data_IF_349030101743
#
_entry.id   IF_349030101743
#
_cell.length_a   1.000
_cell.length_b   1.000
_cell.length_c   1.000
_cell.angle_alpha   90.00
_cell.angle_beta   90.00
_cell.angle_gamma   90.00
#
_symmetry.space_group_name_H-M   'P 1'
#
loop_
_entity.id
_entity.type
_entity.pdbx_description
1 polymer ?
#
# COMPACT_ATOMS: atom_id res chain seq x y z
N UNK A 1 7.92 2.35 -8.48
CA UNK A 1 8.51 1.86 -6.95
C UNK A 1 8.36 2.70 -5.78
N UNK A 2 9.70 3.70 -6.05
CA UNK A 2 10.07 4.39 -4.72
C UNK A 2 8.76 6.05 -4.32
N UNK A 3 8.15 6.22 -5.38
CA UNK A 3 7.06 7.12 -5.68
C UNK A 3 5.90 6.35 -4.55
N UNK A 4 5.43 5.59 -5.04
CA UNK A 4 4.13 4.51 -4.44
C UNK A 4 4.46 4.05 -3.45
N UNK A 5 5.28 3.93 -2.62
CA UNK A 5 6.29 4.06 -1.47
C UNK A 5 5.96 4.95 -0.57
N UNK A 6 6.66 6.09 -1.36
CA UNK A 6 6.45 7.38 -0.27
C UNK A 6 4.96 7.75 -0.17
N UNK A 7 4.16 7.18 -1.31
CA UNK A 7 2.77 8.05 -1.79
C UNK A 7 2.22 7.00 -0.46
N UNK A 8 2.63 5.88 -0.36
CA UNK A 8 1.88 5.19 0.65
C UNK A 8 2.16 5.38 2.13
N UNK A 9 4.05 5.79 2.48
CA UNK A 9 3.95 5.97 3.41
C UNK A 9 2.93 6.82 3.94
N UNK A 10 2.72 8.52 3.41
CA UNK A 10 2.60 9.64 3.81
C UNK A 10 0.85 8.93 4.08
N UNK A 11 -0.04 8.25 3.22
CA UNK A 11 -1.11 8.34 3.04
C UNK A 11 -1.28 7.25 4.75
N UNK A 12 -0.75 6.00 4.88
CA UNK A 12 -0.80 5.47 5.87
C UNK A 12 -0.16 6.10 7.15
N UNK A 13 0.84 7.07 7.04
CA UNK A 13 0.98 8.39 8.42
C UNK A 13 -0.31 9.01 8.77
N UNK A 14 -1.14 9.52 7.70
CA UNK A 14 -2.23 10.42 8.06
C UNK A 14 -3.30 9.42 9.14
N UNK A 15 -3.30 8.27 8.50
CA UNK A 15 -4.48 7.13 8.87
C UNK A 15 -4.07 6.48 10.43
N UNK A 16 -3.00 6.80 10.52
CA UNK A 16 -2.08 5.79 12.36
C UNK A 16 -2.19 7.84 13.20
N UNK A 17 -2.04 9.01 12.44
CA UNK A 17 -2.56 9.69 13.33
C UNK A 17 -3.86 10.31 13.96
N UNK A 18 -4.58 10.23 12.48
CA UNK A 18 -6.00 10.15 13.23
C UNK A 18 -6.28 8.85 14.62
N UNK A 19 -6.00 7.56 13.92
CA UNK A 19 -5.92 6.61 15.05
C UNK A 19 -5.36 7.29 16.21
N UNK A 20 -4.08 7.19 16.29
CA UNK A 20 -3.38 8.03 17.74
C UNK A 20 -4.62 9.25 18.49
N UNK A 21 -4.74 10.43 17.63
CA UNK A 21 -5.75 11.41 17.99
C UNK A 21 -6.83 10.98 18.79
N UNK A 22 -7.48 9.82 18.19
CA UNK A 22 -8.87 9.39 18.71
C UNK A 22 -8.71 8.49 19.39
N UNK A 23 -7.67 7.93 19.59
CA UNK A 23 -7.49 6.99 20.74
C UNK A 23 -7.63 7.26 22.08
N UNK A 24 -7.66 8.16 22.78
CA UNK A 24 -8.34 8.41 24.23
C UNK A 24 -9.59 9.51 24.12
N UNK A 25 -10.58 9.23 22.96
CA UNK A 25 -11.24 10.23 22.78
C UNK A 25 -12.47 9.21 21.92
N UNK A 26 -12.59 8.83 20.83
CA UNK A 26 -13.48 7.99 20.16
C UNK A 26 -13.24 6.73 20.26
N UNK A 27 -11.89 6.09 20.44
CA UNK A 27 -11.65 4.91 20.13
C UNK A 27 -11.85 4.16 21.59
N UNK A 28 -11.93 5.03 22.83
CA UNK A 28 -12.32 4.01 23.96
C UNK A 28 -13.30 4.13 24.08
N UNK A 29 -14.51 4.55 23.16
CA UNK A 29 -16.36 3.70 23.26
C UNK A 29 -16.05 2.43 22.37
N UNK A 30 -15.27 2.33 21.88
CA UNK A 30 -15.66 0.93 21.09
C UNK A 30 -14.65 -0.28 21.62
N UNK A 31 -15.07 -1.61 20.92
CA UNK A 31 -14.20 -2.71 21.94
C UNK A 31 -13.27 -2.71 21.28
N UNK A 32 -11.59 -3.06 22.12
CA UNK A 32 -10.54 -3.39 21.84
C UNK A 32 -10.28 -4.62 20.82
N UNK A 33 -11.24 -5.08 20.78
CA UNK A 33 -11.16 -6.65 19.13
C UNK A 33 -11.26 -5.20 17.99
N UNK A 34 -12.01 -4.14 18.33
CA UNK A 34 -12.68 -3.24 16.84
C UNK A 34 -11.46 -2.50 16.54
N UNK A 35 -10.54 -2.22 17.91
CA UNK A 35 -9.24 -1.58 17.58
C UNK A 35 -7.88 -1.92 17.29
N UNK A 36 -7.84 -3.46 17.37
CA UNK A 36 -7.09 -4.29 17.00
C UNK A 36 -7.36 -4.74 15.90
N UNK A 37 -8.35 -4.67 15.72
CA UNK A 37 -8.78 -5.10 13.68
C UNK A 37 -8.72 -3.74 13.00
N UNK A 38 -8.93 -2.63 13.23
CA UNK A 38 -8.45 -1.13 13.10
C UNK A 38 -7.03 -1.62 12.57
N UNK A 39 -6.50 -1.93 13.45
CA UNK A 39 -4.74 -1.69 13.34
C UNK A 39 -4.17 -2.95 12.26
N UNK A 40 -4.75 -3.82 12.29
CA UNK A 40 -4.82 -4.81 11.35
C UNK A 40 -4.90 -4.80 10.06
N UNK A 41 -5.89 -3.83 9.65
CA UNK A 41 -6.55 -3.39 8.29
C UNK A 41 -5.61 -2.64 7.73
N UNK A 42 -5.29 -1.76 8.71
CA UNK A 42 -3.92 -0.75 8.02
C UNK A 42 -2.78 -1.55 8.12
N UNK A 43 -2.31 -2.31 8.38
CA UNK A 43 -0.91 -2.73 8.08
C UNK A 43 -1.16 -3.55 6.66
N UNK A 44 -2.28 -4.19 6.83
CA UNK A 44 -2.42 -5.08 5.80
C UNK A 44 -2.49 -3.94 4.34
N UNK A 45 -2.96 -2.57 4.98
CA UNK A 45 -2.91 -2.27 3.47
C UNK A 45 -1.59 -1.24 3.46
N UNK A 46 -0.76 -0.98 4.10
CA UNK A 46 0.70 -1.10 4.18
C UNK A 46 1.73 -1.65 3.21
N UNK A 47 1.46 -3.31 3.25
CA UNK A 47 1.82 -4.24 2.38
C UNK A 47 1.67 -3.46 1.03
N UNK A 48 0.49 -3.14 0.76
CA UNK A 48 0.00 -3.00 -0.74
C UNK A 48 0.45 -1.77 -1.48
N UNK A 49 2.16 -1.90 -1.54
CA UNK A 49 2.80 -0.80 -2.25
C UNK A 49 2.18 -0.15 -3.25
N UNK A 50 1.80 -0.63 -4.24
CA UNK A 50 1.25 -0.64 -6.11
C UNK A 50 0.43 -0.04 -5.92
N UNK A 51 0.03 1.12 -6.55
CA UNK A 51 -1.55 1.50 -6.76
C UNK A 51 -1.96 1.06 -8.28
N UNK A 52 -3.16 0.48 -8.09
CA UNK A 52 -4.10 0.70 -9.26
C UNK A 52 -4.32 1.60 -10.02
N UNK A 53 -4.00 2.13 -11.30
CA UNK A 53 -4.33 3.35 -11.45
C UNK A 53 -5.45 2.61 -12.34
N UNK A 54 -6.41 3.71 -12.35
CA UNK A 54 -7.38 3.88 -12.95
C UNK A 54 -7.32 4.83 -14.04
N UNK A 55 -7.82 4.60 -15.59
CA UNK A 55 -7.69 5.66 -16.66
C UNK A 55 -9.12 6.62 -16.62
N UNK A 56 -8.61 7.57 -16.12
CA UNK A 56 -9.59 8.89 -16.13
C UNK A 56 -9.55 9.71 -17.87
N UNK A 57 -10.06 9.37 -19.15
CA UNK A 57 -10.37 10.09 -19.84
C UNK A 57 -10.89 11.44 -19.31
N UNK A 58 -9.96 12.65 -19.69
CA UNK A 58 -10.51 13.77 -19.60
C UNK A 58 -10.48 14.84 -21.23
N UNK A 59 -11.27 15.38 -21.47
CA UNK A 59 -11.47 16.11 -22.54
C UNK A 59 -10.62 17.61 -22.15
N UNK A 60 -10.07 17.48 -22.59
CA UNK A 60 -9.11 18.98 -22.55
C UNK A 60 -8.86 19.42 -23.70
N UNK A 61 -10.09 20.85 -23.60
CA UNK A 61 -10.15 21.81 -24.49
C UNK A 61 -8.77 22.77 -24.63
N UNK A 62 -7.86 22.16 -25.24
CA UNK A 62 -6.90 23.29 -25.25
C UNK A 62 -6.65 24.30 -26.64
N UNK A 63 -7.27 25.03 -25.67
CA UNK A 63 -7.04 26.15 -26.88
C UNK A 63 -5.25 26.60 -26.79
N UNK A 64 -5.14 26.29 -28.25
CA UNK A 64 -3.65 26.50 -28.92
C UNK A 64 -3.26 27.92 -28.83
N UNK A 65 -2.70 28.75 -28.27
CA UNK A 65 -2.56 29.53 -28.72
C UNK A 65 -1.03 29.62 -29.27
N UNK A 66 -0.31 29.86 -30.41
CA UNK A 66 0.59 29.63 -31.41
C UNK A 66 1.51 30.59 -30.55
N UNK A 67 1.99 30.42 -29.93
CA UNK A 67 3.56 31.59 -28.80
C UNK A 67 4.64 30.73 -29.73
N UNK A 68 4.88 30.97 -30.41
CA UNK A 68 6.15 30.77 -30.73
C UNK A 68 7.13 28.90 -30.66
N UNK A 69 6.61 28.39 -31.48
CA UNK A 69 7.76 27.15 -31.33
C UNK A 69 9.01 27.59 -32.07
N UNK A 70 10.29 28.23 -31.60
CA UNK A 70 11.45 28.51 -31.79
C UNK A 70 12.29 27.77 -30.71
N UNK A 71 13.17 26.62 -31.17
CA UNK A 71 13.81 25.83 -31.03
C UNK A 71 13.44 25.23 -29.40
N UNK A 72 13.57 23.68 -29.47
CA UNK A 72 13.91 23.05 -28.71
C UNK A 72 14.76 21.52 -29.69
N UNK A 73 15.89 22.27 -30.10
CA UNK A 73 16.38 21.08 -30.90
C UNK A 73 16.83 19.94 -29.63
N UNK A 74 16.50 18.82 -29.64
CA UNK A 74 16.73 18.18 -28.72
C UNK A 74 17.90 17.73 -28.71
N UNK A 75 19.30 18.45 -27.81
CA UNK A 75 20.71 18.13 -27.53
C UNK A 75 20.76 16.87 -26.33
N UNK A 76 20.01 15.75 -26.50
CA UNK A 76 20.14 14.50 -25.55
C UNK A 76 20.34 13.23 -26.12
N UNK A 77 21.57 13.68 -26.62
CA UNK A 77 22.35 12.35 -26.52
C UNK A 77 23.50 12.59 -26.68
N UNK A 78 24.33 13.09 -25.59
CA UNK A 78 25.55 12.84 -25.21
C UNK A 78 25.90 11.81 -23.80
N UNK A 79 26.49 10.92 -24.21
CA UNK A 79 26.62 9.66 -23.25
C UNK A 79 27.08 9.87 -22.07
N UNK A 80 26.68 9.63 -21.12
CA UNK A 80 26.75 8.77 -19.85
C UNK A 80 27.85 8.77 -19.26
N UNK A 81 28.04 9.34 -17.91
CA UNK A 81 27.44 8.64 -16.80
C UNK A 81 27.04 9.77 -15.94
N UNK A 82 25.68 10.24 -16.00
CA UNK A 82 24.98 10.41 -14.97
C UNK A 82 24.03 9.37 -14.18
N UNK A 83 24.49 9.20 -12.89
CA UNK A 83 24.49 8.40 -11.84
C UNK A 83 22.98 8.26 -11.77
N UNK A 84 22.60 6.79 -11.79
CA UNK A 84 20.77 6.88 -11.65
C UNK A 84 20.58 7.10 -10.63
N UNK A 85 20.12 8.35 -9.53
CA UNK A 85 20.04 8.63 -8.53
C UNK A 85 18.86 7.80 -7.82
N UNK A 86 17.51 7.84 -8.81
CA UNK A 86 16.54 6.84 -8.58
C UNK A 86 16.91 5.35 -8.05
N UNK A 87 17.90 4.94 -8.77
CA UNK A 87 17.99 3.64 -8.78
C UNK A 87 18.83 3.28 -7.85
N UNK A 88 20.03 4.23 -7.13
CA UNK A 88 20.61 3.94 -6.14
C UNK A 88 19.55 4.25 -4.40
N UNK A 89 18.92 5.10 -4.82
CA UNK A 89 18.20 5.47 -3.59
C UNK A 89 17.10 3.99 -3.58
N UNK A 90 16.62 3.28 -4.23
CA UNK A 90 16.29 2.26 -4.09
C UNK A 90 16.83 1.26 -3.98
N UNK A 91 18.07 1.01 -4.13
CA UNK A 91 19.42 -0.06 -3.50
C UNK A 91 19.11 0.46 -2.32
N UNK A 92 20.19 1.72 -2.19
CA UNK A 92 19.99 1.92 -0.53
C UNK A 92 18.66 1.54 0.34
N UNK A 93 17.47 1.46 0.08
CA UNK A 93 16.43 1.47 0.72
C UNK A 93 16.23 -0.37 0.57
N UNK A 94 16.78 -1.08 -0.30
CA UNK A 94 16.06 -2.19 -0.03
C UNK A 94 17.53 -3.25 0.77
N UNK A 95 18.61 -2.14 0.87
CA UNK A 95 19.99 -2.47 1.58
C UNK A 95 19.02 -2.77 3.18
N UNK A 96 18.41 -1.09 3.60
CA UNK A 96 18.80 -1.18 4.76
C UNK A 96 17.29 -2.27 5.23
N UNK A 97 16.21 -1.98 4.06
CA UNK A 97 15.10 -2.86 4.88
C UNK A 97 15.23 -4.29 4.84
N UNK A 98 16.24 -4.68 3.98
CA UNK A 98 16.60 -6.05 4.10
C UNK A 98 17.86 -6.35 5.65
N UNK A 99 18.26 -5.43 6.27
CA UNK A 99 19.47 -5.25 7.05
C UNK A 99 18.14 -4.98 8.56
N UNK A 100 17.26 -4.11 8.63
CA UNK A 100 16.47 -4.04 9.63
C UNK A 100 15.25 -5.13 9.67
N UNK A 101 14.78 -5.85 8.64
CA UNK A 101 14.48 -7.80 8.57
C UNK A 101 15.20 -8.66 9.35
N UNK A 102 16.10 -8.54 8.85
CA UNK A 102 17.46 -9.79 9.37
C UNK A 102 17.75 -9.26 11.18
N UNK A 103 17.67 -7.98 10.98
CA UNK A 103 17.61 -8.05 12.73
C UNK A 103 16.55 -8.11 13.33
N UNK A 104 15.56 -8.04 13.00
CA UNK A 104 14.03 -8.38 13.57
C UNK A 104 13.75 -10.20 13.98
N UNK A 105 14.66 -10.73 12.55
CA UNK A 105 14.16 -12.22 12.02
C UNK A 105 15.57 -12.55 13.45
N UNK A 106 16.56 -12.28 13.75
CA UNK A 106 17.66 -12.66 14.38
C UNK A 106 17.45 -12.36 15.69
N UNK A 107 16.45 -11.46 15.99
CA UNK A 107 16.19 -11.19 17.64
C UNK A 107 15.22 -12.47 17.47
N UNK A 108 14.18 -13.11 16.79
CA UNK A 108 13.20 -13.48 16.89
C UNK A 108 14.09 -15.51 16.99
N UNK A 109 15.28 -15.45 16.05
CA UNK A 109 15.66 -17.06 16.26
C UNK A 109 16.75 -16.74 17.66
N UNK A 110 17.23 -15.87 17.83
CA UNK A 110 18.28 -15.90 18.92
C UNK A 110 17.31 -16.04 20.42
N UNK A 111 15.70 -15.70 20.35
CA UNK A 111 15.34 -15.51 21.31
C UNK A 111 14.66 -17.34 21.52
N UNK A 112 14.65 -17.88 20.27
CA UNK A 112 13.96 -19.42 20.02
C UNK A 112 15.29 -20.43 20.11
N UNK A 113 16.62 -20.26 19.96
CA UNK A 113 17.66 -20.84 20.27
C UNK A 113 17.51 -20.70 21.45
N UNK A 114 17.57 -19.83 22.27
CA UNK A 114 17.71 -19.50 23.90
C UNK A 114 16.73 -20.83 24.36
N UNK A 115 15.49 -20.53 23.91
CA UNK A 115 14.68 -21.17 24.65
C UNK A 115 14.66 -22.60 24.50
N UNK A 116 15.39 -23.00 23.34
CA UNK A 116 15.31 -24.38 23.06
C UNK A 116 16.58 -25.20 24.18
N UNK A 117 17.66 -24.31 24.52
CA UNK A 117 18.38 -25.14 25.63
C UNK A 117 17.45 -25.44 26.60
N UNK A 118 16.71 -24.40 27.64
CA UNK A 118 16.09 -24.32 28.52
C UNK A 118 14.69 -24.86 28.89
N UNK A 119 14.32 -25.34 28.03
CA UNK A 119 12.46 -25.79 27.75
C UNK A 119 12.53 -27.15 28.34
N UNK A 120 11.90 -27.16 29.20
CA UNK A 120 11.51 -28.76 29.65
C UNK A 120 10.28 -29.17 29.74
N UNK A 121 9.80 -30.19 29.19
CA UNK A 121 8.86 -30.80 28.79
C UNK A 121 7.85 -30.68 30.55
N UNK A 122 6.18 -30.78 29.82
CA UNK A 122 5.58 -30.54 30.91
C UNK A 122 5.22 -31.98 31.70
N UNK A 123 5.78 -32.19 32.62
CA UNK A 123 5.47 -33.71 33.12
C UNK A 123 4.31 -34.05 34.09
N UNK A 124 3.47 -32.43 34.34
CA UNK A 124 2.82 -32.62 35.71
C UNK A 124 1.12 -32.30 34.49
N UNK A 125 0.60 -33.97 35.34
CA UNK A 125 -0.63 -34.43 34.56
C UNK A 125 -1.78 -33.20 35.13
N UNK A 126 -1.75 -32.59 35.59
CA UNK A 126 -3.02 -31.34 36.54
C UNK A 126 -2.69 -29.87 35.08
N UNK A 127 -1.55 -29.92 35.16
CA UNK A 127 -1.46 -29.23 33.83
C UNK A 127 -1.76 -29.32 32.45
N UNK A 128 -1.17 -30.74 32.36
CA UNK A 128 -2.08 -31.11 30.96
C UNK A 128 -3.17 -30.95 30.74
N UNK A 129 -3.91 -31.40 32.04
CA UNK A 129 -5.67 -31.96 31.95
C UNK A 129 -5.91 -30.21 32.30
N UNK A 130 -5.59 -29.21 32.42
CA UNK A 130 -6.17 -28.05 32.25
C UNK A 130 -6.10 -27.09 30.65
N UNK A 131 -4.47 -27.67 30.68
CA UNK A 131 -4.44 -27.47 28.78
C UNK A 131 -5.18 -28.09 28.02
N UNK A 132 -5.72 -29.56 28.15
CA UNK A 132 -6.40 -29.81 26.99
C UNK A 132 -8.01 -29.69 27.02
N UNK A 133 -8.35 -29.30 28.17
CA UNK A 133 -9.76 -28.57 28.71
C UNK A 133 -10.17 -27.09 28.06
N UNK A 134 -8.86 -26.58 28.17
CA UNK A 134 -8.69 -25.05 27.59
C UNK A 134 -8.95 -24.95 26.51
N UNK A 135 -7.87 -26.07 25.49
CA UNK A 135 -8.22 -26.51 24.34
C UNK A 135 -9.22 -26.84 23.40
N UNK A 136 -9.77 -27.31 23.71
CA UNK A 136 -11.06 -27.85 23.66
C UNK A 136 -12.19 -27.08 23.60
N UNK A 137 -12.66 -26.34 24.98
CA UNK A 137 -13.35 -24.92 25.52
C UNK A 137 -13.11 -24.52 23.89
N UNK A 138 -11.95 -23.72 23.66
CA UNK A 138 -11.68 -23.18 22.36
C UNK A 138 -11.97 -23.71 20.92
N UNK A 139 -11.67 -24.99 21.04
CA UNK A 139 -12.20 -25.39 19.60
C UNK A 139 -11.15 -25.68 18.48
N UNK A 140 -9.91 -25.79 19.50
CA UNK A 140 -8.52 -25.84 18.80
C UNK A 140 -8.11 -27.14 18.41
N UNK A 141 -8.77 -27.91 17.34
CA UNK A 141 -8.09 -29.35 16.81
C UNK A 141 -6.26 -29.20 16.40
N UNK A 142 -5.95 -28.54 16.16
CA UNK A 142 -4.36 -28.10 15.89
C UNK A 142 -3.30 -29.00 17.49
N UNK A 143 -2.30 -29.42 16.78
CA UNK A 143 -1.41 -29.94 17.46
C UNK A 143 -0.67 -29.50 18.37
N UNK A 144 -0.50 -28.71 19.50
CA UNK A 144 0.66 -27.63 20.50
C UNK A 144 0.46 -28.21 21.63
N UNK A 145 1.75 -27.62 21.91
CA UNK A 145 2.78 -28.29 22.78
C UNK A 145 2.64 -27.12 23.96
N UNK A 146 2.75 -27.75 25.02
CA UNK A 146 3.03 -26.66 26.42
C UNK A 146 4.21 -27.03 27.16
N UNK A 147 5.14 -26.30 27.29
CA UNK A 147 6.26 -26.21 28.29
C UNK A 147 6.99 -25.52 28.93
N UNK A 148 7.57 -26.08 30.07
CA UNK A 148 8.32 -25.29 30.91
C UNK A 148 9.82 -24.62 30.60
N UNK A 149 9.56 -23.36 30.64
CA UNK A 149 11.09 -22.83 30.60
C UNK A 149 11.15 -21.82 32.04
N UNK A 150 12.55 -22.28 32.38
CA UNK A 150 13.56 -21.46 33.76
C UNK A 150 14.05 -20.25 33.27
N UNK A 151 13.78 -19.15 33.64
CA UNK A 151 14.42 -17.82 33.17
C UNK A 151 13.27 -16.84 32.69
N UNK A 152 12.74 -17.35 32.73
CA UNK A 152 11.22 -16.30 31.11
C UNK A 152 10.46 -15.90 32.36
N UNK A 153 9.91 -14.60 32.75
CA UNK A 153 9.16 -13.53 33.26
C UNK A 153 7.83 -14.03 33.07
N UNK A 154 7.05 -14.09 32.40
CA UNK A 154 6.15 -14.34 31.61
C UNK A 154 5.56 -15.33 30.61
N UNK A 155 4.35 -16.13 30.88
CA UNK A 155 4.19 -17.28 29.79
C UNK A 155 3.99 -16.37 27.95
N UNK A 156 4.55 -17.17 27.31
CA UNK A 156 4.69 -16.89 26.18
C UNK A 156 4.18 -18.02 24.93
N UNK A 157 3.76 -17.37 23.54
CA UNK A 157 3.34 -18.44 22.45
C UNK A 157 4.70 -18.10 21.78
N UNK A 158 5.59 -19.35 21.28
CA UNK A 158 6.58 -19.33 20.72
C UNK A 158 6.05 -20.10 19.05
N UNK A 159 6.86 -19.64 18.37
CA UNK A 159 6.82 -20.45 16.96
C UNK A 159 5.65 -19.98 16.16
N UNK A 160 5.84 -20.28 14.78
CA UNK A 160 5.25 -19.87 13.27
C UNK A 160 4.73 -20.77 13.07
N UNK A 161 5.65 -22.00 12.94
CA UNK A 161 4.73 -23.56 11.87
C UNK A 161 4.14 -24.28 13.20
N UNK A 162 5.33 -24.30 14.46
CA UNK A 162 5.12 -25.61 15.16
C UNK A 162 4.83 -24.49 16.67
N UNK A 163 3.92 -24.09 16.89
CA UNK A 163 3.37 -23.12 17.94
C UNK A 163 3.47 -23.79 19.70
N UNK A 164 4.33 -23.66 20.40
CA UNK A 164 4.50 -23.92 21.92
C UNK A 164 4.20 -23.19 22.89
N UNK A 165 3.31 -23.59 23.35
CA UNK A 165 3.05 -22.66 24.63
C UNK A 165 4.10 -22.61 25.83
N UNK A 166 4.89 -21.61 26.42
CA UNK A 166 5.64 -21.71 27.47
C UNK A 166 5.15 -21.19 28.48
N UNK A 167 5.25 -21.83 29.58
CA UNK A 167 4.89 -21.17 31.42
C UNK A 167 6.49 -20.68 31.96
N UNK A 168 6.16 -20.18 32.58
CA UNK A 168 7.63 -19.64 33.56
C UNK A 168 7.59 -21.06 34.39
N UNK A 169 8.58 -21.01 35.53
CA UNK A 169 8.79 -22.25 36.26
C UNK A 169 8.32 -21.43 37.66
N UNK A 170 6.91 -21.36 37.68
CA UNK A 170 6.20 -20.90 38.44
C UNK A 170 4.97 -21.89 39.31
N UNK A 171 4.56 -21.95 40.07
CA UNK A 171 3.69 -22.71 40.53
C UNK A 171 2.07 -21.68 40.62
N UNK A 172 1.53 -22.33 39.82
CA UNK A 172 -0.24 -21.62 39.66
C UNK A 172 -1.17 -22.40 40.48
N UNK A 173 -2.36 -21.84 40.91
CA UNK A 173 -3.41 -22.59 41.20
C UNK A 173 -4.09 -23.33 39.90
N UNK A 174 -4.67 -23.93 39.88
CA UNK A 174 -5.31 -24.67 39.05
C UNK A 174 -6.30 -23.25 38.45
N UNK A 175 -7.06 -22.20 39.20
CA UNK A 175 -8.14 -21.05 38.46
C UNK A 175 -6.78 -20.24 37.77
N UNK A 176 -5.89 -19.65 38.77
CA UNK A 176 -4.60 -19.26 37.41
C UNK A 176 -3.86 -19.83 36.35
N UNK A 177 -3.65 -21.29 36.69
CA UNK A 177 -3.59 -22.14 35.42
C UNK A 177 -4.56 -22.08 34.35
N UNK A 178 -5.49 -21.70 34.44
CA UNK A 178 -6.80 -21.89 33.68
C UNK A 178 -7.00 -20.42 32.70
N UNK A 179 -6.73 -19.61 33.79
CA UNK A 179 -6.64 -18.14 32.98
C UNK A 179 -5.93 -18.00 32.20
N UNK A 180 -4.36 -18.31 32.72
CA UNK A 180 -2.86 -18.09 31.95
C UNK A 180 -2.86 -18.81 30.57
N UNK A 181 -3.11 -20.18 30.98
CA UNK A 181 -3.14 -21.15 29.49
C UNK A 181 -4.29 -20.25 28.56
N UNK A 182 -5.54 -20.16 29.21
CA UNK A 182 -6.88 -19.54 28.24
C UNK A 182 -6.32 -18.13 27.48
N UNK A 183 -5.27 -17.36 28.13
CA UNK A 183 -4.72 -16.44 27.34
C UNK A 183 -3.64 -16.63 26.33
N UNK A 184 -2.72 -17.69 26.68
CA UNK A 184 -2.14 -18.04 25.53
C UNK A 184 -2.58 -18.59 24.27
N UNK A 185 -3.94 -19.46 24.62
CA UNK A 185 -4.48 -19.97 23.11
C UNK A 185 -5.19 -19.45 22.90
N UNK A 186 -5.65 -17.91 23.65
CA UNK A 186 -6.33 -17.24 22.39
C UNK A 186 -5.53 -16.60 21.42
N UNK A 187 -4.15 -16.11 22.32
CA UNK A 187 -3.22 -15.67 20.69
C UNK A 187 -2.94 -16.76 19.85
N UNK A 188 -2.60 -17.79 20.35
CA UNK A 188 -2.40 -18.78 19.04
C UNK A 188 -3.82 -18.69 18.17
N UNK A 189 -5.26 -18.77 18.62
CA UNK A 189 -6.13 -18.93 17.38
C UNK A 189 -6.07 -17.94 16.81
N UNK A 190 -5.68 -16.78 17.60
CA UNK A 190 -5.71 -15.24 16.55
C UNK A 190 -4.62 -15.43 15.88
N UNK A 191 -3.70 -16.20 15.93
CA UNK A 191 -2.59 -15.96 15.44
C UNK A 191 -1.05 -14.91 15.31
N UNK A 192 -1.45 -14.25 16.61
CA UNK A 192 -0.46 -13.00 17.24
C UNK A 192 0.25 -12.94 16.88
N UNK A 193 1.47 -13.73 16.39
CA UNK A 193 2.58 -14.10 16.48
C UNK A 193 2.36 -13.95 15.02
N UNK A 194 1.76 -14.19 13.66
CA UNK A 194 1.80 -13.82 12.54
C UNK A 194 1.56 -12.66 12.35
N UNK A 195 0.85 -11.92 12.90
CA UNK A 195 0.81 -10.48 12.99
C UNK A 195 1.80 -9.12 13.51
N UNK A 196 2.40 -10.13 14.78
CA UNK A 196 3.81 -9.37 15.06
C UNK A 196 4.72 -9.69 13.77
N UNK A 197 4.57 -10.88 12.90
CA UNK A 197 5.67 -11.05 12.03
C UNK A 197 5.07 -9.78 10.83
N UNK A 198 4.19 -9.69 10.60
CA UNK A 198 3.67 -8.41 9.83
C UNK A 198 3.83 -7.27 10.36
N UNK A 199 3.60 -6.79 11.15
CA UNK A 199 4.33 -5.81 11.83
C UNK A 199 6.15 -5.00 11.89
N UNK A 200 6.48 -6.21 12.08
CA UNK A 200 7.77 -6.19 11.79
C UNK A 200 8.21 -6.20 10.06
N UNK A 201 7.39 -6.71 9.46
CA UNK A 201 7.43 -6.39 7.37
C UNK A 201 7.64 -5.25 7.23
N UNK A 202 6.27 -4.52 8.34
CA UNK A 202 6.24 -3.05 8.00
C UNK A 202 6.83 -2.12 8.42
N UNK A 203 7.47 -2.31 9.35
CA UNK A 203 8.33 -2.00 10.29
C UNK A 203 10.17 -1.57 9.30
N UNK A 204 10.10 -2.80 8.82
CA UNK A 204 11.33 -2.68 7.62
C UNK A 204 11.14 -2.33 6.64
N UNK A 205 9.93 -2.26 6.01
CA UNK A 205 9.44 -1.73 4.71
C UNK A 205 9.50 0.10 4.90
N UNK A 206 8.89 0.35 6.08
CA UNK A 206 8.85 1.65 6.41
C UNK A 206 9.44 2.78 7.24
N UNK A 207 11.32 1.86 7.79
CA UNK A 207 11.99 2.18 9.00
C UNK A 207 12.23 3.95 9.11
N UNK A 208 12.01 4.23 8.04
CA UNK A 208 12.35 5.70 7.90
C UNK A 208 10.92 6.50 8.45
N UNK A 209 10.03 5.75 8.45
CA UNK A 209 8.61 6.23 9.21
C UNK A 209 8.57 6.44 10.70
N UNK A 210 8.44 7.58 11.05
CA UNK A 210 8.49 7.37 12.83
C UNK A 210 7.05 6.75 13.44
N UNK A 211 6.14 7.19 12.50
CA UNK A 211 4.45 6.83 13.21
C UNK A 211 4.25 5.54 13.19
N UNK A 212 4.89 4.54 11.77
CA UNK A 212 5.01 3.08 12.32
C UNK A 212 5.35 2.71 13.32
N UNK A 213 6.49 3.20 14.25
CA UNK A 213 6.62 2.74 15.25
C UNK A 213 5.63 3.15 16.60
N UNK A 214 4.69 3.89 16.24
CA UNK A 214 3.34 4.25 16.97
C UNK A 214 2.49 3.30 16.96
N UNK A 215 2.10 3.22 16.01
CA UNK A 215 1.63 1.81 15.06
C UNK A 215 1.78 1.17 15.81
N UNK A 216 3.56 0.61 15.78
CA UNK A 216 3.43 -0.65 16.85
C UNK A 216 3.25 -0.93 18.24
N UNK A 217 3.53 -0.14 19.12
CA UNK A 217 2.85 0.06 20.30
C UNK A 217 1.52 -0.15 20.32
N UNK A 218 1.22 0.87 19.32
CA UNK A 218 -1.08 0.91 19.77
C UNK A 218 -1.20 -0.47 19.49
N UNK A 219 -0.49 -1.15 18.30
CA UNK A 219 -1.12 -2.55 17.77
C UNK A 219 -0.99 -3.86 19.36
N UNK A 220 0.39 -3.74 19.67
CA UNK A 220 0.61 -4.08 20.35
C UNK A 220 -0.34 -4.50 21.71
N UNK A 221 -0.80 -2.47 22.38
CA UNK A 221 -1.21 -2.85 23.55
C UNK A 221 -3.13 -3.20 23.05
N UNK A 222 -3.42 -2.87 22.28
CA UNK A 222 -4.95 -3.84 21.84
C UNK A 222 -4.58 -4.68 21.77
N UNK A 223 -3.50 -5.35 21.14
CA UNK A 223 -3.50 -7.06 20.81
C UNK A 223 -3.98 -7.65 22.25
N UNK A 224 -3.55 -7.52 23.38
CA UNK A 224 -3.34 -7.22 24.73
C UNK A 224 -4.80 -7.75 24.93
N UNK A 225 -5.31 -6.06 25.13
CA UNK A 225 -6.38 -5.84 25.98
C UNK A 225 -7.99 -6.11 24.89
N UNK A 226 -7.32 -6.56 23.62
CA UNK A 226 -8.54 -7.40 22.89
C UNK A 226 -8.22 -9.06 23.13
N UNK A 227 -7.38 -9.33 23.60
CA UNK A 227 -6.82 -10.65 24.65
C UNK A 227 -7.31 -10.65 26.01
N UNK A 228 -7.21 -10.02 26.59
CA UNK A 228 -8.06 -9.73 28.46
C UNK A 228 -9.55 -9.72 27.85
N UNK A 229 -10.03 -9.04 26.67
CA UNK A 229 -11.71 -8.50 27.03
C UNK A 229 -12.45 -9.83 26.06
N UNK A 230 -11.75 -10.98 25.13
CA UNK A 230 -12.03 -11.67 24.96
C UNK A 230 -11.86 -13.60 26.01
N UNK A 231 -11.26 -13.16 26.59
CA UNK A 231 -10.69 -14.18 28.13
C UNK A 231 -11.77 -14.27 28.81
N UNK A 232 -12.31 -12.76 28.95
CA UNK A 232 -13.32 -12.23 30.12
C UNK A 232 -15.08 -12.20 29.88
N UNK A 233 -15.23 -12.53 28.46
CA UNK A 233 -15.92 -12.44 28.08
C UNK A 233 -17.71 -12.64 28.69
N UNK A 234 -17.35 -14.04 29.47
CA UNK A 234 -18.58 -14.34 30.21
C UNK A 234 -18.62 -14.49 31.43
N UNK A 235 -17.18 -13.80 32.39
CA UNK A 235 -16.52 -13.70 33.85
C UNK A 235 -17.82 -12.81 34.29
N UNK A 236 -17.83 -13.32 35.26
CA UNK A 236 -18.59 -12.44 36.44
C UNK A 236 -17.69 -11.57 37.30
N UNK A 237 -17.93 -10.44 38.12
CA UNK A 237 -16.80 -9.48 38.35
C UNK A 237 -15.95 -10.11 39.17
N UNK A 238 -16.38 -10.94 39.97
CA UNK A 238 -15.17 -11.91 40.69
C UNK A 238 -14.10 -12.41 39.84
N UNK A 239 -14.66 -13.41 38.69
CA UNK A 239 -13.86 -13.86 37.57
C UNK A 239 -12.65 -12.71 37.44
N UNK A 240 -13.10 -12.05 36.97
CA UNK A 240 -12.52 -10.51 36.57
C UNK A 240 -11.56 -10.21 37.59
N UNK A 241 -12.00 -9.87 38.75
CA UNK A 241 -10.75 -9.78 39.54
C UNK A 241 -9.46 -10.83 39.91
N UNK A 242 -10.26 -11.91 39.91
CA UNK A 242 -9.06 -13.27 40.39
C UNK A 242 -8.38 -13.07 39.22
N UNK A 243 -8.13 -12.78 37.32
CA UNK A 243 -7.53 -12.93 36.96
C UNK A 243 -6.93 -11.66 37.12
N UNK A 244 -6.96 -10.22 37.02
CA UNK A 244 -6.48 -9.38 37.14
C UNK A 244 -5.32 -9.57 37.87
N UNK A 245 -5.63 -10.20 39.27
CA UNK A 245 -4.64 -10.88 40.46
C UNK A 245 -3.70 -11.68 39.54
N UNK A 246 -3.91 -12.60 38.75
CA UNK A 246 -3.19 -13.47 38.08
C UNK A 246 -2.09 -12.81 37.35
N UNK A 247 -2.85 -12.02 36.71
CA UNK A 247 -1.67 -11.24 35.63
C UNK A 247 -0.49 -10.48 36.83
N UNK A 248 -1.20 -9.69 37.33
CA UNK A 248 -0.78 -9.05 38.32
C UNK A 248 0.69 -10.01 39.33
N UNK A 249 0.50 -11.32 40.00
CA UNK A 249 1.11 -12.15 40.51
C UNK A 249 1.96 -12.48 38.80
N UNK A 250 1.59 -12.83 37.95
CA UNK A 250 2.37 -13.24 36.62
C UNK A 250 3.98 -12.61 36.37
N UNK A 251 3.69 -10.90 36.54
CA UNK A 251 4.60 -10.09 36.39
C UNK A 251 5.86 -9.76 37.90
N UNK A 252 4.87 -10.01 39.03
CA UNK A 252 5.70 -9.81 40.00
C UNK A 252 7.18 -10.86 40.12
N UNK A 253 6.76 -12.28 39.91
CA UNK A 253 7.93 -13.24 39.30
C UNK A 253 9.12 -12.92 38.16
N UNK A 254 8.02 -11.99 37.67
CA UNK A 254 9.46 -11.93 36.25
C UNK A 254 10.52 -11.11 36.45
N UNK A 255 10.44 -10.32 37.10
CA UNK A 255 11.66 -9.40 37.49
C UNK A 255 13.29 -9.40 38.03
N UNK A 256 13.64 -10.53 37.66
CA UNK A 256 14.74 -11.15 38.05
C UNK A 256 15.98 -11.32 37.01
N UNK A 257 15.17 -10.95 35.68
CA UNK A 257 16.02 -10.91 34.65
C UNK A 257 16.44 -9.56 34.20
N UNK A 258 15.69 -8.64 34.35
CA UNK A 258 16.05 -7.18 33.54
C UNK A 258 16.50 -6.24 34.60
N UNK A 259 17.64 -6.61 35.06
CA UNK A 259 18.60 -5.36 35.69
C UNK A 259 19.35 -4.23 34.56
N UNK A 260 19.06 -3.77 33.84
CA UNK A 260 19.65 -2.95 33.63
C UNK A 260 19.96 -1.64 33.91
N UNK A 261 20.56 -0.67 33.81
CA UNK A 261 20.86 0.33 34.54
C UNK A 261 20.36 1.33 34.10
N UNK A 262 19.35 1.61 32.81
CA UNK A 262 18.21 2.46 32.28
C UNK A 262 17.18 2.20 32.91
N UNK A 263 17.08 1.46 33.68
CA UNK A 263 15.27 0.88 34.01
C UNK A 263 14.02 2.12 34.29
N UNK A 264 14.95 3.17 35.21
CA UNK A 264 13.06 4.13 36.02
C UNK A 264 12.22 4.52 34.90
N UNK A 265 12.78 4.93 33.77
CA UNK A 265 11.85 5.58 32.93
C UNK A 265 11.38 4.16 32.16
N UNK A 266 11.84 2.81 32.07
CA UNK A 266 11.59 1.45 31.11
C UNK A 266 10.04 1.28 31.79
N UNK A 267 10.36 1.19 33.60
CA UNK A 267 9.67 0.29 34.38
C UNK A 267 7.96 1.15 34.18
N UNK A 268 8.38 2.55 34.24
CA UNK A 268 6.83 3.17 33.76
C UNK A 268 6.30 3.20 32.72
N UNK A 269 6.63 2.45 31.66
CA UNK A 269 6.12 2.08 30.58
C UNK A 269 5.60 0.77 30.68
N UNK A 270 5.84 -0.25 31.15
CA UNK A 270 5.39 -1.57 31.79
C UNK A 270 4.32 -1.26 32.54
N UNK A 271 4.28 -0.58 33.33
CA UNK A 271 3.70 -0.47 34.76
C UNK A 271 2.24 0.17 34.35
N UNK A 272 2.10 1.76 33.16
CA UNK A 272 1.42 1.85 32.61
C UNK A 272 0.57 0.67 31.73
N UNK A 273 1.48 -0.13 30.81
CA UNK A 273 0.66 -1.11 30.40
C UNK A 273 -0.61 -1.99 30.74
N UNK A 274 0.42 -3.00 32.49
CA UNK A 274 -0.41 -3.71 32.95
C UNK A 274 -1.32 -2.52 34.06
N UNK A 275 -1.50 -1.48 34.39
CA UNK A 275 -2.45 -0.62 35.03
C UNK A 275 -3.70 -0.52 33.49
N UNK A 276 -3.33 -0.12 32.28
CA UNK A 276 -4.42 -0.10 31.46
C UNK A 276 -5.08 -1.33 30.87
N UNK A 277 -4.68 -2.38 31.22
CA UNK A 277 -4.84 -3.81 31.41
C UNK A 277 -6.29 -3.95 32.10
N UNK A 278 -5.59 -3.83 34.01
CA UNK A 278 -6.39 -3.84 34.99
C UNK A 278 -7.43 -3.26 34.83
N UNK A 279 -7.41 -1.43 34.37
CA UNK A 279 -8.70 -0.68 34.52
C UNK A 279 -9.25 -1.08 33.44
N UNK A 280 -9.14 -1.80 32.20
CA UNK A 280 -9.68 -2.04 30.96
C UNK A 280 -10.68 -3.46 31.47
N UNK A 281 -10.09 -4.33 31.87
CA UNK A 281 -11.03 -5.68 32.78
C UNK A 281 -12.07 -5.32 33.67
N UNK A 282 -11.76 -4.22 34.74
CA UNK A 282 -12.47 -3.66 35.71
C UNK A 282 -13.46 -2.51 35.16
N UNK A 283 -13.49 -2.21 33.91
CA UNK A 283 -14.38 -1.14 33.52
C UNK A 283 -15.89 -2.00 33.18
N UNK A 284 -16.70 -1.90 33.77
CA UNK A 284 -18.04 -1.88 33.84
C UNK A 284 -18.99 -1.44 32.44
N UNK A 285 -18.49 -0.31 31.95
CA UNK A 285 -19.19 0.08 30.43
C UNK A 285 -19.35 -0.77 29.71
N UNK A 286 -20.65 -0.94 28.74
CA UNK A 286 -20.29 -1.59 27.52
C UNK A 286 -19.56 -0.85 26.30
N UNK A 287 -18.77 -1.44 25.89
CA UNK A 287 -18.59 -0.56 24.54
C UNK A 287 -18.99 -1.44 23.51
N UNK A 288 -18.96 -0.30 22.16
CA UNK A 288 -19.66 -0.42 20.74
C UNK A 288 -18.60 -1.15 19.94
N UNK A 289 -19.18 -2.40 19.16
CA UNK A 289 -18.36 -2.97 18.52
C UNK A 289 -18.01 -2.81 17.26
N UNK A 290 -18.70 -1.51 16.80
CA UNK A 290 -17.55 -0.80 15.90
C UNK A 290 -18.18 -1.14 14.32
N UNK A 291 -18.95 -2.11 14.13
CA UNK A 291 -19.29 -2.54 12.61
C UNK A 291 -19.33 -1.49 11.76
N UNK A 292 -20.26 -0.37 11.49
CA UNK A 292 -20.53 0.27 10.84
C UNK A 292 -19.30 1.21 10.32
N UNK A 293 -18.73 1.73 11.66
CA UNK A 293 -16.99 2.54 11.34
C UNK A 293 -16.24 1.42 11.30
N UNK A 294 -16.04 0.36 11.06
CA UNK A 294 -15.08 -0.78 10.52
C UNK A 294 -15.14 -0.90 8.69
N UNK A 295 -16.91 -0.75 8.89
CA UNK A 295 -17.23 -0.73 7.10
C UNK A 295 -16.75 0.26 6.06
N UNK A 296 -17.18 1.56 6.94
CA UNK A 296 -16.68 2.59 6.30
C UNK A 296 -15.20 2.71 6.06
N UNK A 297 -14.47 2.31 7.22
CA UNK A 297 -13.30 2.47 7.18
C UNK A 297 -12.22 1.39 6.24
N UNK A 298 -13.21 0.39 5.63
CA UNK A 298 -12.77 -0.45 4.65
C UNK A 298 -12.96 0.06 3.65
N UNK A 299 -13.90 0.55 3.04
CA UNK A 299 -14.34 1.43 1.74
C UNK A 299 -13.01 2.64 2.04
N UNK A 300 -12.91 3.50 2.52
CA UNK A 300 -11.56 4.70 2.72
C UNK A 300 -10.35 3.36 2.21
N UNK A 301 -10.02 2.73 3.39
CA UNK A 301 -9.01 1.90 2.94
C UNK A 301 -8.40 1.37 1.69
N UNK A 302 -9.72 1.07 1.09
CA UNK A 302 -10.09 -0.12 -0.13
C UNK A 302 -9.70 1.17 -1.41
N UNK A 303 -10.27 2.13 -1.16
CA UNK A 303 -9.80 3.50 -2.13
C UNK A 303 -8.84 4.18 -2.63
N UNK A 304 -8.31 3.88 -1.16
CA UNK A 304 -6.87 4.67 -1.38
C UNK A 304 -5.77 3.77 -1.89
N UNK A 305 -6.51 2.39 -2.27
CA UNK A 305 -5.44 1.12 -3.55
C UNK A 305 -5.46 1.97 -4.63
N UNK A 306 -6.71 2.71 -5.04
CA UNK A 306 -6.74 3.37 -6.40
C UNK A 306 -6.03 4.95 -7.05
N UNK A 307 -5.10 5.33 -7.88
CA UNK A 307 -4.55 5.64 -8.14
C UNK A 307 -5.35 7.00 -9.92
N UNK A 308 -5.79 8.11 -9.22
CA UNK A 308 -6.30 8.36 -11.25
C UNK A 308 -4.92 8.57 -12.06
N UNK A 309 -5.29 7.95 -13.35
CA UNK A 309 -4.71 9.09 -14.59
C UNK A 309 -5.35 9.81 -15.31
N UNK A 310 -4.86 10.91 -15.54
CA UNK A 310 -5.61 12.03 -16.53
C UNK A 310 -4.84 11.58 -17.65
N UNK A 311 -6.11 10.91 -18.89
CA UNK A 311 -4.99 11.44 -20.39
C UNK A 311 -5.86 12.02 -21.12
N UNK A 312 -5.74 13.00 -22.03
CA UNK A 312 -5.91 13.85 -22.70
C UNK A 312 -5.83 13.30 -23.98
N UNK A 313 -7.46 13.11 -24.35
CA UNK A 313 -7.97 12.95 -25.71
C UNK A 313 -7.81 14.27 -26.58
N UNK A 314 -7.25 14.40 -27.33
CA UNK A 314 -7.12 15.68 -28.04
C UNK A 314 -7.93 15.61 -29.28
N UNK A 315 -9.02 16.61 -29.31
CA UNK A 315 -10.00 15.87 -30.78
C UNK A 315 -9.61 16.59 -31.71
N UNK A 316 -9.01 16.03 -32.87
CA UNK A 316 -8.95 16.62 -34.31
C UNK A 316 -9.64 17.09 -34.90
N UNK A 317 -10.65 17.53 -34.56
CA UNK A 317 -11.83 18.22 -35.44
C UNK A 317 -11.20 19.54 -35.36
N UNK A 318 -10.35 20.02 -34.27
CA UNK A 318 -10.59 21.57 -33.97
C UNK A 318 -9.42 22.11 -34.27
N UNK A 319 -8.07 21.63 -34.79
CA UNK A 319 -6.87 21.76 -35.46
C UNK A 319 -6.76 22.51 -36.66
N UNK A 320 -7.62 21.41 -37.77
CA UNK A 320 -8.40 21.75 -39.16
C UNK A 320 -8.70 23.32 -39.64
N UNK A 321 -9.41 23.54 -38.83
CA UNK A 321 -10.19 25.06 -38.83
C UNK A 321 -9.19 26.48 -38.38
N UNK A 322 -8.67 25.94 -37.62
CA UNK A 322 -7.28 27.34 -37.46
C UNK A 322 -6.53 27.49 -38.40
N UNK A 323 -5.92 26.02 -39.00
CA UNK A 323 -4.51 26.42 -40.17
C UNK A 323 -5.30 26.99 -40.96
N UNK A 324 -6.12 26.53 -41.87
CA UNK A 324 -6.85 26.91 -42.92
C UNK A 324 -6.62 28.36 -43.03
N UNK A 325 -6.84 29.24 -41.84
CA UNK A 325 -7.47 30.62 -41.88
C UNK A 325 -5.65 31.43 -41.40
N UNK A 326 -5.30 30.63 -40.62
CA UNK A 326 -4.05 31.10 -40.68
C UNK A 326 -2.78 31.65 -41.79
N UNK A 327 -3.10 30.14 -42.46
CA UNK A 327 -2.67 30.52 -43.74
C UNK A 327 -2.98 31.24 -45.17
N UNK A 328 -3.99 31.62 -45.00
CA UNK A 328 -4.91 32.12 -46.08
C UNK A 328 -4.55 33.98 -45.78
N UNK A 329 -4.73 34.08 -44.38
CA UNK A 329 -4.54 35.69 -44.04
C UNK A 329 -2.90 35.72 -44.54
N UNK A 330 -2.21 35.04 -44.28
CA UNK A 330 -0.35 35.23 -44.48
C UNK A 330 -0.16 35.74 -46.06
N UNK A 331 -0.80 34.28 -46.86
CA UNK A 331 -0.70 34.56 -48.11
C UNK A 331 -1.06 35.98 -49.05
N UNK A 332 -2.40 36.08 -48.30
CA UNK A 332 -3.10 37.38 -49.24
C UNK A 332 -2.12 38.91 -48.98
N UNK A 333 -1.20 38.35 -47.99
CA UNK A 333 -0.26 39.78 -47.50
C UNK A 333 1.01 39.91 -48.22
N UNK A 334 1.31 38.84 -48.70
CA UNK A 334 2.51 38.96 -49.53
C UNK A 334 3.04 38.58 -51.20
N UNK A 335 1.76 38.39 -51.95
CA UNK A 335 1.50 38.67 -53.44
C UNK A 335 -0.11 39.04 -53.44
N UNK A 336 -0.79 40.32 -53.29
CA UNK A 336 -2.28 40.61 -53.96
C UNK A 336 -2.49 39.99 -55.26
N UNK A 337 -1.55 39.19 -56.15
CA UNK A 337 -1.93 38.39 -57.49
C UNK A 337 -2.38 36.82 -57.05
N UNK A 338 -1.87 36.64 -55.85
CA UNK A 338 -2.72 35.32 -55.38
C UNK A 338 -3.96 35.05 -55.71
N UNK A 339 -4.96 36.31 -54.83
CA UNK A 339 -6.17 35.60 -55.39
C UNK A 339 -6.58 35.48 -56.93
N UNK A 340 -6.22 36.66 -57.07
CA UNK A 340 -5.85 36.05 -59.10
C UNK A 340 -5.64 34.64 -59.50
N UNK A 341 -4.79 34.34 -59.46
CA UNK A 341 -3.81 33.17 -59.48
C UNK A 341 -4.63 31.91 -59.11
N UNK A 342 -5.36 31.96 -58.21
CA UNK A 342 -6.21 30.64 -57.18
C UNK A 342 -7.80 30.89 -58.17
N UNK A 343 -8.01 31.89 -58.33
CA UNK A 343 -9.25 32.08 -59.08
C UNK A 343 -8.89 31.38 -60.65
N UNK A 344 -8.22 31.78 -61.43
CA UNK A 344 -7.85 31.25 -62.20
C UNK A 344 -7.79 29.83 -62.36
N UNK A 345 -6.91 29.25 -61.24
CA UNK A 345 -6.83 27.65 -61.00
C UNK A 345 -8.39 26.96 -60.59
N UNK A 346 -8.88 27.89 -59.92
CA UNK A 346 -9.98 27.54 -59.48
C UNK A 346 -11.25 27.41 -60.57
N UNK A 347 -11.05 28.25 -61.48
CA UNK A 347 -11.60 28.39 -62.44
C UNK A 347 -11.07 27.17 -63.71
N UNK A 348 -9.89 26.65 -63.96
CA UNK A 348 -9.12 25.85 -64.64
C UNK A 348 -9.86 24.50 -64.02
N UNK A 349 -9.55 24.22 -63.03
CA UNK A 349 -10.47 22.68 -62.51
C UNK A 349 -11.82 22.73 -62.52
N UNK A 350 -12.76 23.65 -62.02
CA UNK A 350 -14.06 23.58 -62.19
C UNK A 350 -13.97 23.37 -63.65
N UNK A 351 -13.40 23.67 -64.70
CA UNK A 351 -13.39 23.50 -66.26
C UNK A 351 -12.73 22.27 -66.53
N UNK A 352 -12.14 21.29 -65.37
CA UNK A 352 -11.55 19.98 -65.99
C UNK A 352 -12.71 19.24 -65.32
N UNK A 353 -13.11 19.39 -64.29
CA UNK A 353 -14.09 18.90 -63.41
C UNK A 353 -15.57 19.01 -64.40
N UNK A 354 -15.71 19.89 -64.96
CA UNK A 354 -16.93 19.67 -66.15
C UNK A 354 -16.05 19.25 -67.50
N UNK A 355 -15.58 18.99 -67.27
CA UNK A 355 -14.69 17.93 -69.14
C UNK A 355 -14.26 16.11 -68.52
N UNK A 356 -14.62 16.32 -67.02
CA UNK A 356 -14.63 14.93 -66.20
C UNK A 356 -15.29 14.27 -66.42
N UNK A 357 -17.05 15.04 -65.83
CA UNK A 357 -18.48 14.97 -66.42
C UNK A 357 -18.53 14.06 -67.34
N UNK A 358 -18.07 15.11 -68.60
CA UNK A 358 -18.32 14.82 -70.32
C UNK A 358 -17.15 13.53 -70.68
N UNK A 359 -16.90 13.24 -69.65
CA UNK A 359 -15.83 11.82 -70.19
C UNK A 359 -14.53 11.80 -70.60
N UNK A 360 -14.08 12.99 -70.60
CA UNK A 360 -12.18 13.27 -71.19
C UNK A 360 -11.60 12.96 -69.99
N UNK A 361 -10.18 12.02 -70.21
CA UNK A 361 -9.32 11.74 -68.63
C UNK A 361 -8.28 13.17 -68.93
N UNK A 362 -8.37 13.31 -67.77
CA UNK A 362 -7.29 14.71 -67.34
C UNK A 362 -6.15 14.24 -66.78
N UNK A 363 -5.37 14.41 -67.18
CA UNK A 363 -3.58 13.98 -66.92
C UNK A 363 -2.96 15.15 -65.62
N UNK A 364 -2.77 14.53 -64.31
CA UNK A 364 -1.88 15.04 -63.28
C UNK A 364 -0.25 15.92 -63.71
N UNK A 365 -0.13 16.83 -62.83
CA UNK A 365 1.31 17.22 -63.17
C UNK A 365 1.90 17.33 -61.63
N UNK A 366 3.18 17.08 -61.68
CA UNK A 366 4.09 17.62 -60.24
C UNK A 366 4.59 19.37 -60.60
N UNK A 367 4.61 19.69 -59.63
CA UNK A 367 4.98 21.01 -59.31
C UNK A 367 6.34 21.27 -58.43
N UNK A 368 7.57 21.30 -58.83
CA UNK A 368 8.78 21.78 -57.52
C UNK A 368 8.77 23.08 -57.14
N UNK A 369 8.71 23.48 -56.09
CA UNK A 369 8.48 24.91 -55.58
C UNK A 369 9.94 24.65 -54.63
N UNK A 370 10.34 25.78 -54.71
CA UNK A 370 11.28 26.48 -53.55
C UNK A 370 10.59 27.47 -52.41
N UNK A 371 11.19 26.16 -51.34
CA UNK A 371 10.86 26.43 -50.34
C UNK A 371 11.26 27.94 -49.38
N UNK A 372 12.19 28.26 -49.79
CA UNK A 372 13.15 29.88 -49.72
C UNK A 372 12.00 31.17 -49.65
N UNK A 373 11.58 30.93 -51.44
CA UNK A 373 11.10 32.04 -52.27
C UNK A 373 9.70 31.69 -52.49
N UNK A 374 8.99 30.69 -52.48
CA UNK A 374 7.36 30.10 -52.94
C UNK A 374 7.49 30.09 -54.33
N UNK A 375 8.26 30.28 -55.29
CA UNK A 375 8.76 30.09 -56.64
C UNK A 375 8.72 29.10 -57.42
N UNK A 376 8.07 28.54 -58.33
CA UNK A 376 7.63 27.71 -59.01
C UNK A 376 8.56 27.41 -59.75
N UNK A 377 9.90 26.22 -59.65
CA UNK A 377 11.26 26.08 -60.12
C UNK A 377 10.65 25.56 -61.80
N UNK A 378 10.11 23.98 -61.40
CA UNK A 378 9.48 23.29 -62.79
C UNK A 378 8.20 22.82 -62.43
N UNK A 379 7.39 22.35 -63.65
CA UNK A 379 6.40 21.66 -63.68
C UNK A 379 6.26 20.65 -64.83
N UNK A 380 6.08 19.35 -64.20
CA UNK A 380 6.11 18.05 -65.32
C UNK A 380 5.01 17.11 -65.19
N UNK A 381 4.18 16.87 -66.89
CA UNK A 381 3.17 16.08 -66.45
C UNK A 381 3.66 14.82 -66.05
N UNK A 382 2.66 13.83 -65.49
CA UNK A 382 2.70 12.37 -65.02
C UNK A 382 1.87 12.09 -66.20
N UNK A 383 2.42 11.12 -67.03
CA UNK A 383 1.95 9.61 -68.00
C UNK A 383 2.53 8.48 -67.33
N UNK A 384 1.52 7.75 -67.46
CA UNK A 384 1.67 6.03 -67.24
C UNK A 384 2.30 5.14 -68.21
N UNK A 385 3.44 4.46 -67.16
CA UNK A 385 3.32 3.05 -68.41
C UNK A 385 2.88 2.22 -67.73
N UNK A 386 2.34 1.35 -68.29
CA UNK A 386 1.76 0.13 -67.97
C UNK A 386 0.15 -0.08 -68.06
N UNK A 387 0.18 -0.97 -69.44
CA UNK A 387 -1.57 -1.64 -69.48
C UNK A 387 -1.26 -3.54 -68.90
N UNK A 388 -2.08 -3.98 -67.84
CA UNK A 388 -2.25 -4.97 -67.56
C UNK A 388 -3.06 -5.85 -68.81
N UNK A 389 -2.25 -7.48 -68.78
CA UNK A 389 -3.27 -7.88 -69.78
C UNK A 389 -4.47 -8.70 -69.25
N UNK A 390 -5.13 -8.56 -70.48
CA UNK A 390 -6.24 -9.52 -70.74
C UNK A 390 -6.89 -10.00 -71.63
N UNK A 391 -7.12 -11.50 -71.50
CA UNK A 391 -7.41 -12.52 -72.30
C UNK A 391 -8.89 -12.20 -73.11
N UNK A 392 -8.98 -12.39 -73.84
CA UNK A 392 -10.42 -12.65 -74.74
C UNK A 392 -10.72 -13.89 -75.32
N UNK A 393 -12.12 -14.48 -75.17
CA UNK A 393 -12.45 -15.78 -75.51
C UNK A 393 -12.47 -15.71 -77.08
N UNK A 394 -12.01 -16.61 -78.14
CA UNK A 394 -12.47 -17.39 -78.84
C UNK A 394 -11.65 -18.69 -78.99
#
# INVERSE_FOLDING_TARGET
MLKELVRTSILSSIFILIILLLKNRQLEKYSHKFNYILSIILMSRMLLIKSISVNIPIHIYKKITTTNVVNNIDFKHMVSNKVNYPSLILMIWLIMSICVLIYYFYRYLSFNYKAKYLIKDVEDNNILGVFHEEKRALGINKNIEIKKLKGISSPALIGFFKATIILPNVDYDNRQLRWVIRHELIHYKRKDNILRLLMAIDLSIYWFNPLVYLLRKYFEEQCELSCDESVLRYSTFSEKKEYAITLLDSIKHGNELSSNIFASQFNNKELNKIKRRVESMLNLKTKKKGIIAGAVLLVIVGASLFSAKAFAEISENYLLDMDKNVNRERVESIDPSYNSKMRELELQMQKDRDAMERGAIVRGAIVVIDEESGSVLSMRSIGNSMDVPSNTLE
#
